data_IF_107530453278
#
_entry.id   IF_107530453278
#
_cell.length_a   1.000
_cell.length_b   1.000
_cell.length_c   1.000
_cell.angle_alpha   90.00
_cell.angle_beta   90.00
_cell.angle_gamma   90.00
#
_symmetry.space_group_name_H-M   'P 1'
#
loop_
_entity.id
_entity.type
_entity.pdbx_description
1 polymer ?
#
# COMPACT_ATOMS: atom_id res chain seq x y z
N UNK A 1 15.49 7.14 -7.24
CA UNK A 1 14.25 5.85 -7.13
C UNK A 1 13.61 5.96 -6.21
N UNK A 2 12.19 5.78 -6.63
CA UNK A 2 11.09 6.03 -5.51
C UNK A 2 11.45 4.83 -4.33
N UNK A 3 11.04 5.25 -3.05
CA UNK A 3 10.81 4.29 -1.85
C UNK A 3 9.52 4.22 -1.34
N UNK A 4 9.17 3.18 -1.60
CA UNK A 4 7.65 2.90 -1.33
C UNK A 4 7.82 1.65 -0.04
N UNK A 5 6.59 2.39 1.02
CA UNK A 5 6.60 1.48 1.98
C UNK A 5 4.78 0.76 1.97
N UNK A 6 4.68 -0.35 1.95
CA UNK A 6 3.55 -1.09 2.04
C UNK A 6 2.84 -1.75 3.52
N UNK A 7 1.50 -1.20 3.48
CA UNK A 7 1.22 -1.86 4.76
C UNK A 7 -0.06 -2.57 4.35
N UNK A 8 -0.48 -3.40 5.28
CA UNK A 8 -1.32 -4.40 5.58
C UNK A 8 -1.74 -5.74 4.14
N UNK A 9 -1.19 -6.90 4.93
CA UNK A 9 -0.91 -7.93 3.57
C UNK A 9 -1.76 -9.12 4.11
N UNK A 10 -3.16 -8.29 4.27
CA UNK A 10 -4.49 -9.09 3.82
C UNK A 10 -4.70 -9.63 2.61
N UNK A 11 -3.95 -8.86 1.35
CA UNK A 11 -4.17 -9.38 0.03
C UNK A 11 -3.17 -9.65 -1.09
N UNK A 12 -3.29 -10.05 -2.06
CA UNK A 12 -2.27 -10.64 -2.95
C UNK A 12 -1.73 -9.89 -3.58
N UNK A 13 -2.30 -8.73 -3.84
CA UNK A 13 -1.96 -7.09 -4.02
C UNK A 13 -0.38 -7.10 -3.75
N UNK A 14 0.13 -7.09 -2.63
CA UNK A 14 1.03 -7.13 -1.89
C UNK A 14 2.54 -7.50 -2.29
N UNK A 15 2.17 -9.08 -3.03
CA UNK A 15 3.28 -9.95 -3.38
C UNK A 15 3.08 -9.34 -5.08
N UNK A 16 2.17 -9.26 -5.58
CA UNK A 16 2.12 -8.84 -7.20
C UNK A 16 3.15 -7.19 -7.10
N UNK A 17 2.15 -6.92 -6.63
CA UNK A 17 3.25 -5.05 -6.51
C UNK A 17 4.65 -5.05 -6.70
N UNK A 18 4.98 -5.68 -5.05
CA UNK A 18 6.47 -5.84 -5.32
C UNK A 18 7.51 -7.20 -5.99
N UNK A 19 7.01 -7.69 -6.40
CA UNK A 19 7.40 -8.87 -7.97
C UNK A 19 7.70 -7.96 -8.53
N UNK A 20 7.02 -7.07 -9.18
CA UNK A 20 6.52 -6.02 -10.58
C UNK A 20 7.91 -4.74 -10.25
N UNK A 21 7.57 -4.23 -8.86
CA UNK A 21 8.47 -3.11 -8.84
C UNK A 21 10.00 -3.39 -8.39
N UNK A 22 9.92 -4.53 -8.19
CA UNK A 22 11.38 -5.40 -7.53
C UNK A 22 12.09 -6.37 -8.65
N UNK A 23 11.35 -6.43 -9.89
CA UNK A 23 11.70 -7.12 -11.18
C UNK A 23 11.99 -8.68 -11.09
N UNK A 24 11.25 -9.37 -10.15
CA UNK A 24 11.35 -10.23 -9.62
C UNK A 24 9.78 -11.47 -9.88
N UNK A 25 10.11 -12.80 -9.95
CA UNK A 25 9.04 -13.91 -10.50
C UNK A 25 7.91 -13.46 -11.28
N UNK A 26 7.88 -12.76 -12.31
CA UNK A 26 7.19 -12.05 -13.18
C UNK A 26 8.41 -11.68 -14.65
N UNK A 27 7.23 -11.79 -15.70
CA UNK A 27 7.95 -11.46 -17.00
C UNK A 27 8.38 -10.33 -17.01
N UNK A 28 9.49 -10.07 -18.12
CA UNK A 28 9.77 -8.24 -18.29
C UNK A 28 9.10 -7.08 -18.57
N UNK A 29 7.76 -7.68 -19.10
CA UNK A 29 6.98 -7.30 -20.07
C UNK A 29 5.73 -6.37 -18.59
N UNK A 30 6.17 -6.95 -17.39
CA UNK A 30 5.38 -6.98 -16.58
C UNK A 30 6.18 -5.92 -15.58
N UNK A 31 7.61 -5.61 -15.59
CA UNK A 31 8.69 -4.56 -14.48
C UNK A 31 8.06 -3.37 -14.61
N UNK A 32 7.97 -2.81 -13.71
CA UNK A 32 7.69 -1.13 -13.14
C UNK A 32 9.35 -0.37 -12.63
N UNK A 33 9.25 0.21 -13.55
CA UNK A 33 10.52 1.04 -13.70
C UNK A 33 10.26 2.22 -12.29
N UNK A 34 11.73 2.93 -11.80
CA UNK A 34 11.24 3.90 -11.04
C UNK A 34 11.05 4.20 -9.83
N UNK A 35 10.49 2.54 -8.90
CA UNK A 35 10.60 2.73 -7.16
C UNK A 35 10.59 1.07 -7.34
N UNK A 36 10.73 1.35 -6.09
CA UNK A 36 11.36 0.02 -5.24
C UNK A 36 10.42 -0.08 -3.96
N UNK A 37 9.84 -1.45 -3.37
CA UNK A 37 9.64 -1.69 -2.25
C UNK A 37 10.87 -1.95 -0.93
N UNK A 38 10.70 -0.52 0.02
CA UNK A 38 11.70 -0.75 1.20
C UNK A 38 11.29 -1.25 2.44
N UNK A 39 10.49 -1.37 2.76
CA UNK A 39 9.94 -1.44 3.52
C UNK A 39 8.80 -2.40 3.61
N UNK A 40 8.06 -2.81 4.37
CA UNK A 40 6.37 -3.67 4.85
C UNK A 40 6.42 -3.40 6.45
N UNK A 41 4.98 -3.16 6.35
CA UNK A 41 4.19 -4.13 7.60
C UNK A 41 3.00 -4.27 7.56
N UNK A 42 3.13 -5.99 8.26
CA UNK A 42 2.23 -7.11 7.74
C UNK A 42 0.27 -6.10 8.31
N UNK A 43 0.56 -5.42 9.58
CA UNK A 43 -0.69 -4.94 9.71
C UNK A 43 -1.94 -6.03 10.54
N UNK A 44 -2.79 -5.91 10.74
CA UNK A 44 -4.06 -6.83 10.49
C UNK A 44 -5.33 -6.76 9.87
N UNK A 45 -6.08 -7.82 10.11
CA UNK A 45 -7.37 -7.60 8.97
C UNK A 45 -8.39 -8.73 9.94
N UNK A 46 -9.50 -7.85 9.43
CA UNK A 46 -10.36 -8.47 10.19
C UNK A 46 -11.45 -9.25 8.75
N UNK A 47 -11.24 -9.01 7.84
CA UNK A 47 -11.91 -9.87 6.61
C UNK A 47 -10.61 -11.01 5.95
N UNK A 48 -9.88 -11.01 6.03
CA UNK A 48 -8.75 -12.31 5.63
C UNK A 48 -7.64 -12.52 6.51
N UNK A 49 -7.30 -12.72 7.80
CA UNK A 49 -6.34 -12.54 8.92
C UNK A 49 -5.51 -13.79 8.26
N UNK A 50 -6.56 -14.79 7.81
CA UNK A 50 -5.52 -16.42 8.02
C UNK A 50 -4.10 -15.99 6.31
N UNK A 51 -4.40 -15.07 5.78
CA UNK A 51 -3.79 -14.82 4.49
C UNK A 51 -2.52 -14.25 5.21
N UNK A 52 -2.72 -13.15 6.22
CA UNK A 52 -1.14 -12.46 6.50
C UNK A 52 0.16 -13.46 6.68
N UNK A 53 -0.18 -14.35 7.37
CA UNK A 53 1.51 -15.08 7.55
C UNK A 53 1.95 -15.85 5.66
N UNK A 54 1.01 -16.37 5.37
CA UNK A 54 1.72 -16.55 4.55
C UNK A 54 2.02 -15.46 3.57
N UNK A 55 1.79 -13.94 3.25
CA UNK A 55 2.42 -12.76 2.41
C UNK A 55 3.43 -12.26 3.15
N UNK A 56 3.45 -12.73 4.88
CA UNK A 56 4.51 -12.30 5.37
C UNK A 56 6.12 -13.22 4.89
N UNK A 57 5.86 -14.17 4.69
CA UNK A 57 6.51 -15.42 4.63
C UNK A 57 7.19 -14.61 2.49
N UNK A 58 6.23 -14.89 1.89
CA UNK A 58 6.72 -14.33 0.42
C UNK A 58 6.94 -13.21 0.29
N UNK A 59 6.74 -11.87 0.89
CA UNK A 59 7.57 -10.75 1.42
C UNK A 59 9.01 -10.74 1.89
N UNK A 60 9.06 -11.41 2.83
CA UNK A 60 10.43 -12.11 2.93
C UNK A 60 11.73 -12.45 2.22
N UNK A 61 11.07 -13.30 1.46
CA UNK A 61 11.62 -13.98 0.60
C UNK A 61 12.04 -13.42 -0.78
N UNK A 62 11.30 -11.91 -1.02
CA UNK A 62 11.38 -11.04 -1.57
C UNK A 62 12.39 -10.33 -1.11
N UNK A 63 12.95 -10.61 0.21
CA UNK A 63 14.51 -9.55 0.63
C UNK A 63 13.92 -8.03 1.65
N UNK A 64 12.24 -8.17 1.59
CA UNK A 64 11.67 -6.44 1.89
C UNK A 64 11.90 -6.76 3.03
N UNK A 65 12.56 -6.14 4.19
CA UNK A 65 12.17 -5.91 5.70
C UNK A 65 11.22 -5.82 6.01
N UNK A 66 10.39 -6.27 6.94
CA UNK A 66 8.75 -5.59 8.26
C UNK A 66 9.05 -5.71 9.09
N UNK A 67 8.42 -4.23 9.64
CA UNK A 67 8.35 -3.88 10.74
C UNK A 67 6.86 -4.05 11.41
N UNK A 68 7.10 -3.76 12.59
CA UNK A 68 6.13 -3.98 13.46
C UNK A 68 5.09 -3.18 13.65
N UNK A 69 5.25 -1.74 13.84
CA UNK A 69 4.44 -0.71 13.61
C UNK A 69 4.40 0.26 12.05
N UNK A 70 3.09 0.40 11.90
CA UNK A 70 3.25 1.51 10.82
C UNK A 70 4.26 3.09 10.72
N UNK A 71 3.82 3.40 11.75
CA UNK A 71 4.89 4.91 11.65
C UNK A 71 6.59 4.41 12.00
N UNK A 72 7.12 3.00 12.49
CA UNK A 72 8.34 3.06 12.07
C UNK A 72 8.89 2.97 10.30
N UNK A 73 7.91 3.23 9.43
CA UNK A 73 8.13 3.18 8.37
C UNK A 73 8.11 4.86 7.66
N UNK A 74 7.79 5.66 8.53
CA UNK A 74 7.61 7.84 8.06
C UNK A 74 9.90 7.51 8.26
N UNK A 75 10.15 8.41 7.28
CA UNK A 75 11.34 8.98 6.85
C UNK A 75 12.38 7.72 6.39
N UNK A 76 11.98 6.57 6.40
CA UNK A 76 12.09 5.72 5.26
C UNK A 76 11.78 5.56 4.27
N UNK A 77 10.47 5.91 3.69
CA UNK A 77 9.56 6.35 2.31
C UNK A 77 9.47 7.61 1.78
N UNK A 78 9.15 7.40 0.65
CA UNK A 78 8.93 8.96 -0.40
C UNK A 78 7.35 8.72 -0.70
N UNK A 79 6.78 7.38 -0.36
CA UNK A 79 5.19 7.33 -0.83
C UNK A 79 5.21 5.80 0.22
N UNK A 80 3.59 5.83 0.24
CA UNK A 80 2.56 4.67 0.78
C UNK A 80 2.15 3.88 0.16
N UNK A 81 1.83 2.21 0.12
CA UNK A 81 0.40 1.56 -1.09
C UNK A 81 0.00 0.77 0.87
N UNK A 82 -1.15 1.05 0.87
CA UNK A 82 -2.43 1.19 1.55
C UNK A 82 -2.94 0.14 1.00
N UNK A 83 -2.95 -1.03 1.45
CA UNK A 83 -3.35 -2.44 0.92
C UNK A 83 -4.33 -3.08 1.32
N UNK A 84 -4.58 -2.87 2.56
CA UNK A 84 -5.88 -3.60 3.61
C UNK A 84 -7.41 -3.62 2.69
N UNK A 85 -7.97 -4.63 2.70
CA UNK A 85 -8.72 -5.21 1.76
C UNK A 85 -10.15 -4.60 2.61
N UNK A 86 -9.95 -3.94 3.65
CA UNK A 86 -11.21 -3.15 4.18
C UNK A 86 -11.06 -1.56 3.92
N UNK A 87 -11.99 -1.16 3.10
CA UNK A 87 -11.62 0.13 2.67
C UNK A 87 -12.57 1.04 4.19
N UNK A 88 -13.14 0.48 5.11
CA UNK A 88 -13.54 1.00 6.33
C UNK A 88 -12.32 1.73 7.63
N UNK A 89 -11.03 0.78 7.15
CA UNK A 89 -9.62 1.14 7.91
C UNK A 89 -8.34 1.72 7.00
N UNK A 90 -9.15 2.40 5.72
CA UNK A 90 -8.14 3.24 5.72
C UNK A 90 -7.47 4.66 5.14
N UNK A 91 -8.51 5.36 6.26
CA UNK A 91 -8.78 6.64 6.71
C UNK A 91 -7.61 6.53 7.66
N UNK A 92 -7.44 5.76 8.85
CA UNK A 92 -6.77 5.35 10.09
C UNK A 92 -5.41 4.72 9.41
N UNK A 93 -5.15 4.38 8.27
CA UNK A 93 -3.73 3.18 7.90
C UNK A 93 -3.35 4.62 7.06
N UNK A 94 -3.93 5.30 6.32
CA UNK A 94 -3.17 6.61 5.54
C UNK A 94 -3.02 7.81 6.20
N UNK A 95 -3.62 8.10 7.12
CA UNK A 95 -3.86 9.24 8.39
C UNK A 95 -2.17 9.53 8.68
N UNK A 96 -1.54 8.66 9.29
CA UNK A 96 0.08 9.13 9.77
C UNK A 96 1.12 9.43 9.12
N UNK A 97 1.01 8.57 7.81
CA UNK A 97 1.87 9.35 6.30
C UNK A 97 1.13 10.60 5.76
N UNK A 98 -0.05 10.86 5.50
CA UNK A 98 -0.66 11.89 5.28
C UNK A 98 -0.41 13.31 5.90
N UNK A 99 -0.31 13.12 7.03
CA UNK A 99 -0.27 14.00 8.16
C UNK A 99 1.28 14.69 7.98
N UNK A 100 2.16 13.50 7.34
CA UNK A 100 3.85 13.64 7.35
C UNK A 100 4.05 14.26 6.17
N UNK A 101 3.36 14.39 5.10
CA UNK A 101 2.97 14.72 3.96
C UNK A 101 3.52 13.92 2.69
N UNK A 102 3.67 12.69 2.94
CA UNK A 102 3.56 11.49 2.44
C UNK A 102 2.48 11.25 1.33
N UNK A 103 2.72 10.82 0.26
CA UNK A 103 1.88 10.15 -0.75
C UNK A 103 1.35 8.92 -0.33
N UNK A 104 -0.01 8.66 -0.77
CA UNK A 104 -0.38 7.62 -0.72
C UNK A 104 -1.52 7.32 -1.62
N UNK A 105 -0.87 5.76 -2.24
CA UNK A 105 -1.98 4.87 -2.85
C UNK A 105 -2.50 3.97 -2.01
N UNK A 106 -4.09 4.02 -1.81
CA UNK A 106 -5.35 3.56 -1.27
C UNK A 106 -5.58 2.40 -2.19
N UNK A 107 -5.54 1.24 -1.99
CA UNK A 107 -5.69 -0.02 -2.57
C UNK A 107 -7.82 -0.04 -2.60
N UNK A 108 -8.53 -0.56 -3.69
CA UNK A 108 -9.87 -0.74 -3.85
C UNK A 108 -10.47 -1.62 -2.45
N UNK A 109 -11.16 -1.15 -1.89
CA UNK A 109 -12.09 -0.35 -1.92
C UNK A 109 -11.75 1.21 -1.63
N UNK A 110 -11.89 2.44 -2.27
CA UNK A 110 -11.40 3.65 -1.76
C UNK A 110 -11.38 3.59 -0.21
N UNK A 111 -12.72 3.86 0.01
CA UNK A 111 -13.00 3.55 1.39
C UNK A 111 -14.86 2.99 1.52
N UNK A 112 -15.03 2.70 2.24
CA UNK A 112 -16.50 2.38 2.75
C UNK A 112 -17.81 3.47 3.11
N UNK A 113 -16.77 4.75 3.28
CA UNK A 113 -17.84 5.94 3.10
C UNK A 113 -17.71 7.01 2.96
N UNK A 114 -17.96 7.97 2.05
CA UNK A 114 -17.86 9.16 1.77
C UNK A 114 -17.49 10.04 2.69
N UNK A 115 -17.87 10.16 4.04
CA UNK A 115 -17.69 10.98 5.05
C UNK A 115 -15.82 10.39 4.81
N UNK A 116 -15.39 9.40 5.04
CA UNK A 116 -13.99 9.03 4.92
C UNK A 116 -13.32 9.60 4.10
N UNK A 117 -13.74 9.22 2.97
CA UNK A 117 -13.03 9.86 1.52
C UNK A 117 -13.04 11.13 1.30
N UNK A 118 -13.88 11.84 2.17
CA UNK A 118 -13.28 13.60 2.43
C UNK A 118 -12.30 13.75 3.25
N UNK A 119 -12.34 13.29 4.38
CA UNK A 119 -11.38 13.14 5.04
C UNK A 119 -9.65 12.68 4.72
N UNK A 120 -9.86 11.67 4.35
CA UNK A 120 -8.73 11.59 3.55
C UNK A 120 -8.20 12.51 2.60
N UNK A 121 -8.91 13.48 1.65
CA UNK A 121 -8.52 14.36 0.49
C UNK A 121 -8.54 15.93 1.33
N UNK A 122 -9.04 15.63 2.76
CA UNK A 122 -8.47 16.73 3.15
C UNK A 122 -7.31 16.72 3.90
N UNK A 123 -7.10 16.25 4.65
CA UNK A 123 -5.97 14.72 5.01
C UNK A 123 -4.53 15.52 3.95
N UNK A 124 -4.74 14.91 3.01
CA UNK A 124 -3.83 15.13 1.52
C UNK A 124 -3.74 16.67 1.37
N UNK A 125 -4.86 17.34 1.24
CA UNK A 125 -4.62 18.76 1.03
C UNK A 125 -4.02 19.69 2.04
N UNK A 126 -4.34 19.06 3.03
CA UNK A 126 -3.62 20.48 4.51
C UNK A 126 -2.13 19.99 4.47
N UNK A 127 -1.87 18.85 3.83
CA UNK A 127 -0.34 18.61 4.47
C UNK A 127 0.19 18.65 2.72
N UNK A 128 -0.41 19.24 1.63
CA UNK A 128 0.34 19.57 0.54
C UNK A 128 0.95 17.85 -0.25
N UNK A 129 0.20 16.73 -0.04
CA UNK A 129 1.06 16.08 -0.77
C UNK A 129 -0.23 15.01 -1.49
N UNK A 130 -0.51 13.92 -2.21
CA UNK A 130 -1.23 13.48 -2.38
C UNK A 130 -1.95 11.98 -2.37
N UNK A 131 -3.16 11.90 -2.68
CA UNK A 131 -3.63 10.96 -2.06
C UNK A 131 -4.40 10.45 -3.76
N UNK A 132 -4.41 8.70 -4.35
CA UNK A 132 -4.71 8.26 -5.52
C UNK A 132 -5.91 7.01 -5.10
N UNK A 133 -6.64 6.47 -5.83
CA UNK A 133 -6.98 4.66 -6.15
C UNK A 133 -6.78 4.46 -7.36
N UNK A 134 -6.84 2.90 -7.68
CA UNK A 134 -7.45 2.39 -8.77
C UNK A 134 -7.64 0.89 -8.70
N UNK A 135 -7.91 1.20 -9.57
CA UNK A 135 -8.32 -0.87 -10.18
C UNK A 135 -8.20 -1.66 -11.05
N UNK A 136 -8.13 -2.54 -11.02
CA UNK A 136 -7.34 -2.78 -12.66
C UNK A 136 -8.77 -2.69 -13.71
N UNK A 137 -10.10 -3.14 -13.08
CA UNK A 137 -10.87 -3.27 -13.87
C UNK A 137 -11.21 -1.53 -14.72
N UNK A 138 -10.63 -0.51 -13.97
CA UNK A 138 -10.39 0.37 -14.74
C UNK A 138 -9.88 0.36 -16.04
N UNK A 139 -9.04 -0.64 -16.75
CA UNK A 139 -7.82 -0.61 -17.52
C UNK A 139 -8.65 -2.15 -18.43
N UNK A 140 -9.39 -2.69 -18.01
CA UNK A 140 -9.95 -3.97 -18.97
C UNK A 140 -10.47 -3.47 -20.09
N UNK A 141 -10.32 -4.19 -21.15
CA UNK A 141 -11.04 -4.02 -22.69
C UNK A 141 -12.72 -3.61 -22.43
N UNK A 142 -13.71 -3.40 -23.10
CA UNK A 142 -14.63 -3.42 -23.09
C UNK A 142 -15.47 -4.53 -23.97
#
# INVERSE_FOLDING_TARGET
>A
MIRLGMLDFDTSHVVAFAERLLHKNVPMDQWVDGAQIVVGCAGDSKISPERIPGYVEAIKKLGIPIVDKPEEMIGKVDGMLIESQEGGVHLERARPFLEKGIPCYIDKPFTCSTADAKKIFALAKANKTTVFSSSSLRYTPE
#
